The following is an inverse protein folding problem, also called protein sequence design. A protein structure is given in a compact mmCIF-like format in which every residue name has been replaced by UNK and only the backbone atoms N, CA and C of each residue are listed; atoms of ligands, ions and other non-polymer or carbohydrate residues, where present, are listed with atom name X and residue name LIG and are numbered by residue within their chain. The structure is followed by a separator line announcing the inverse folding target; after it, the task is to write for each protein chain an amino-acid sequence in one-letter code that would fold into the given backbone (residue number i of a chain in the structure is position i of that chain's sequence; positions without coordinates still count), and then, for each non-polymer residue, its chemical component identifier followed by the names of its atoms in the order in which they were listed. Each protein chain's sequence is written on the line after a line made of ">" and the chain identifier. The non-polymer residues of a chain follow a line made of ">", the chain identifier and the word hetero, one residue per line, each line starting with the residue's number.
data_IF_716988742203
#
_entry.id   IF_716988742203
#
_cell.length_a   1.000
_cell.length_b   1.000
_cell.length_c   1.000
_cell.angle_alpha   90.00
_cell.angle_beta   90.00
_cell.angle_gamma   90.00
#
_symmetry.space_group_name_H-M   'P 1'
#
loop_
_entity.id
_entity.type
_entity.pdbx_description
1 polymer ?
#
# COMPACT_ATOMS: atom_id res chain seq x y z
N UNK A 1 42.89 -11.20 -52.28
CA UNK A 1 44.79 -11.62 -51.46
C UNK A 1 44.86 -10.85 -50.85
N UNK A 2 45.53 -11.39 -50.07
CA UNK A 2 45.36 -11.36 -48.57
C UNK A 2 47.08 -10.70 -47.45
N UNK A 3 46.80 -10.20 -46.66
CA UNK A 3 47.60 -10.43 -45.19
C UNK A 3 47.56 -10.53 -44.14
N UNK A 4 47.69 -11.71 -43.32
CA UNK A 4 47.46 -11.63 -41.87
C UNK A 4 48.81 -11.35 -41.48
N UNK A 5 48.72 -10.94 -40.47
CA UNK A 5 49.95 -11.12 -39.31
C UNK A 5 49.78 -12.05 -37.86
N UNK A 6 49.58 -12.66 -37.25
CA UNK A 6 50.63 -13.67 -37.05
C UNK A 6 51.50 -12.79 -35.41
N UNK A 7 51.21 -13.95 -34.22
CA UNK A 7 51.76 -13.46 -33.06
C UNK A 7 53.11 -13.57 -33.12
N UNK A 8 53.55 -12.71 -31.89
CA UNK A 8 54.52 -13.99 -30.93
C UNK A 8 53.52 -14.04 -29.42
N UNK A 9 53.55 -15.29 -28.43
CA UNK A 9 54.08 -15.42 -27.24
C UNK A 9 55.24 -15.17 -26.76
N UNK A 10 55.33 -14.59 -25.74
CA UNK A 10 56.70 -15.22 -24.83
C UNK A 10 56.76 -15.10 -23.18
N UNK A 11 56.62 -16.26 -23.23
CA UNK A 11 56.82 -17.29 -21.87
C UNK A 11 58.06 -16.82 -20.98
N UNK A 12 57.87 -17.53 -19.84
CA UNK A 12 59.01 -17.16 -18.46
C UNK A 12 58.43 -16.40 -17.66
N UNK A 13 58.62 -15.96 -16.01
CA UNK A 13 59.63 -17.17 -15.41
C UNK A 13 59.64 -17.50 -14.10
N UNK A 14 59.15 -18.67 -13.44
CA UNK A 14 59.65 -19.03 -12.24
C UNK A 14 60.36 -18.08 -11.62
N UNK A 15 59.71 -18.16 -9.69
CA UNK A 15 60.88 -18.33 -8.47
C UNK A 15 60.21 -18.47 -7.89
N UNK A 16 60.74 -19.78 -6.92
CA UNK A 16 60.25 -20.26 -5.69
C UNK A 16 60.90 -20.19 -4.61
N UNK A 17 60.29 -20.59 -3.57
CA UNK A 17 60.98 -20.97 -2.08
C UNK A 17 60.66 -19.72 -1.13
N UNK A 18 60.55 -19.67 0.11
CA UNK A 18 60.85 -20.84 1.21
C UNK A 18 59.65 -21.10 2.10
N UNK A 19 60.42 -22.88 2.62
CA UNK A 19 59.57 -23.48 3.26
C UNK A 19 59.86 -22.76 4.63
N UNK A 20 58.91 -22.75 6.06
CA UNK A 20 58.86 -22.45 7.45
C UNK A 20 57.73 -23.29 8.11
N UNK A 21 58.22 -24.13 8.44
CA UNK A 21 57.46 -25.22 9.40
C UNK A 21 57.00 -24.73 10.59
N UNK A 22 55.53 -24.85 10.82
CA UNK A 22 55.08 -24.05 12.00
C UNK A 22 53.96 -25.25 12.16
N UNK A 23 54.67 -25.92 13.37
CA UNK A 23 53.31 -26.83 14.05
C UNK A 23 52.49 -26.01 14.66
N UNK A 24 51.21 -25.87 13.91
CA UNK A 24 49.91 -25.69 14.98
C UNK A 24 49.09 -26.83 14.76
N UNK A 25 48.68 -27.23 16.21
CA UNK A 25 47.54 -28.38 16.73
C UNK A 25 46.38 -28.21 16.30
N UNK A 26 45.58 -29.24 15.40
CA UNK A 26 44.78 -28.96 15.21
C UNK A 26 43.03 -28.24 16.39
N UNK A 27 42.25 -26.99 15.83
CA UNK A 27 41.94 -26.28 16.42
C UNK A 27 40.42 -27.03 16.54
N UNK A 28 40.04 -28.06 17.37
CA UNK A 28 38.82 -28.35 17.75
C UNK A 28 37.89 -27.07 16.96
N UNK A 29 36.70 -27.62 16.51
CA UNK A 29 35.71 -27.09 15.60
C UNK A 29 34.68 -26.39 17.19
N UNK A 30 34.82 -25.31 16.96
CA UNK A 30 34.02 -24.00 18.04
C UNK A 30 32.26 -24.91 17.83
N UNK A 31 31.92 -25.27 19.43
CA UNK A 31 30.68 -25.68 19.09
C UNK A 31 29.86 -24.22 18.54
N UNK A 32 28.84 -24.11 17.56
CA UNK A 32 27.93 -23.55 16.90
C UNK A 32 27.27 -23.18 18.83
N UNK A 33 27.52 -21.77 19.50
CA UNK A 33 26.96 -21.63 20.29
C UNK A 33 25.47 -21.13 19.38
N UNK A 34 24.32 -21.86 20.42
CA UNK A 34 22.75 -21.14 20.27
C UNK A 34 22.66 -19.85 20.83
N UNK A 35 22.60 -18.85 19.69
CA UNK A 35 22.02 -17.70 19.63
C UNK A 35 20.74 -17.91 21.09
N UNK A 36 20.93 -16.68 21.95
CA UNK A 36 20.12 -16.87 22.71
C UNK A 36 18.76 -16.62 22.39
N UNK A 37 17.53 -17.34 22.26
CA UNK A 37 16.80 -17.00 21.96
C UNK A 37 16.19 -15.60 22.69
N UNK A 38 15.90 -14.28 21.89
CA UNK A 38 15.53 -13.60 22.70
C UNK A 38 14.23 -13.18 23.63
N UNK A 39 14.58 -12.70 24.66
CA UNK A 39 13.03 -12.45 25.44
C UNK A 39 12.00 -12.21 24.74
N UNK A 40 10.92 -12.92 24.92
CA UNK A 40 9.85 -12.73 24.86
C UNK A 40 9.37 -11.31 25.49
N UNK A 41 9.78 -10.02 24.23
CA UNK A 41 9.08 -8.83 25.05
C UNK A 41 7.81 -9.14 25.31
N UNK A 42 7.48 -8.78 26.74
CA UNK A 42 6.21 -8.76 27.15
C UNK A 42 5.20 -7.62 26.16
N UNK A 43 4.31 -8.25 25.79
CA UNK A 43 3.30 -7.33 24.39
C UNK A 43 2.80 -6.07 25.68
N UNK A 44 3.33 -5.49 25.88
CA UNK A 44 2.45 -4.33 26.71
C UNK A 44 0.84 -4.07 25.85
N UNK A 45 0.26 -4.58 25.82
CA UNK A 45 -0.85 -4.78 25.44
C UNK A 45 -1.15 -2.45 25.26
N UNK A 46 -1.93 -1.82 24.42
CA UNK A 46 -1.87 -0.34 24.10
C UNK A 46 -3.03 -0.11 24.84
N UNK A 47 -3.06 0.91 25.65
CA UNK A 47 -4.22 1.28 26.26
C UNK A 47 -5.35 1.53 25.47
N UNK A 48 -6.95 1.19 25.93
CA UNK A 48 -7.96 1.20 25.25
C UNK A 48 -8.04 2.94 24.97
N UNK A 49 -8.60 2.99 23.91
CA UNK A 49 -8.84 4.44 23.66
C UNK A 49 -10.70 4.54 24.34
N UNK A 50 -10.19 5.24 25.49
CA UNK A 50 -11.38 5.62 26.08
C UNK A 50 -12.52 6.65 25.38
N UNK A 51 -13.20 6.23 24.80
CA UNK A 51 -14.38 6.54 24.26
C UNK A 51 -15.14 5.98 23.56
N UNK A 52 -15.90 4.74 24.39
CA UNK A 52 -17.35 4.65 24.56
C UNK A 52 -18.02 4.09 25.40
N UNK A 53 -18.49 4.70 25.54
CA UNK A 53 -20.15 4.52 26.66
C UNK A 53 -20.96 5.47 26.79
N UNK A 54 -21.60 4.91 25.22
CA UNK A 54 -23.60 5.43 25.44
C UNK A 54 -23.95 4.44 25.89
N UNK A 55 -25.13 5.12 26.84
CA UNK A 55 -26.35 3.93 26.65
C UNK A 55 -26.86 3.44 25.79
N UNK A 56 -27.34 2.07 25.79
CA UNK A 56 -28.05 1.88 25.25
C UNK A 56 -29.74 1.98 25.41
N UNK A 57 -29.97 2.71 23.82
CA UNK A 57 -31.77 2.63 23.96
C UNK A 57 -32.00 1.53 22.93
N UNK A 58 -33.24 1.02 23.45
CA UNK A 58 -33.98 -0.15 22.81
C UNK A 58 -34.60 0.65 21.99
N UNK A 59 -34.50 0.05 20.28
CA UNK A 59 -35.34 0.35 19.15
C UNK A 59 -36.93 -0.09 19.35
N UNK A 60 -37.58 0.54 19.24
CA UNK A 60 -38.98 0.26 18.94
C UNK A 60 -39.28 -0.53 17.81
N UNK A 61 -40.18 -1.80 17.51
CA UNK A 61 -40.45 -2.66 15.99
C UNK A 61 -41.29 -1.77 15.22
N UNK A 62 -40.79 -1.98 13.48
CA UNK A 62 -41.62 -1.13 13.04
C UNK A 62 -42.85 -1.78 12.61
N UNK A 63 -43.89 -1.07 12.61
CA UNK A 63 -45.20 -1.29 11.88
C UNK A 63 -45.35 -2.10 10.38
N UNK A 64 -46.29 -2.60 10.30
CA UNK A 64 -46.37 -3.63 8.93
C UNK A 64 -47.17 -2.40 8.33
N UNK A 65 -46.90 -2.53 6.68
CA UNK A 65 -47.46 -2.24 5.64
C UNK A 65 -48.28 -2.41 5.46
N UNK A 66 -49.59 -1.20 5.54
CA UNK A 66 -50.71 -0.82 5.24
C UNK A 66 -50.91 -0.73 3.40
N UNK A 67 -51.66 -1.77 3.08
CA UNK A 67 -51.65 -1.82 1.68
C UNK A 67 -52.94 -0.51 1.06
N UNK A 68 -52.30 0.50 0.39
CA UNK A 68 -52.61 1.35 -0.44
C UNK A 68 -53.20 0.89 -1.68
N UNK A 69 -55.02 1.11 -1.36
CA UNK A 69 -55.99 0.63 -2.97
C UNK A 69 -55.34 1.59 -3.91
N UNK A 70 -55.08 1.09 -5.33
CA UNK A 70 -54.97 2.04 -6.41
C UNK A 70 -55.89 2.46 -7.25
N UNK A 71 -56.09 3.32 -7.12
CA UNK A 71 -56.90 4.27 -8.20
C UNK A 71 -56.34 4.37 -9.59
N UNK A 72 -57.63 4.65 -10.54
CA UNK A 72 -57.11 4.11 -11.77
C UNK A 72 -56.51 5.49 -12.56
N UNK A 73 -55.51 5.25 -12.92
CA UNK A 73 -54.93 6.41 -14.22
C UNK A 73 -55.41 6.62 -15.26
N UNK A 74 -56.07 8.31 -15.17
CA UNK A 74 -56.26 8.56 -16.76
C UNK A 74 -55.46 8.18 -17.72
N UNK A 75 -55.56 7.98 -18.92
CA UNK A 75 -54.53 7.58 -20.04
C UNK A 75 -54.33 8.43 -20.65
N UNK A 76 -52.39 8.99 -20.53
CA UNK A 76 -51.78 9.68 -20.94
C UNK A 76 -50.93 9.38 -22.07
N UNK A 77 -51.89 10.22 -23.12
CA UNK A 77 -51.08 9.94 -25.26
C UNK A 77 -49.57 10.26 -25.43
N UNK A 78 -49.36 9.51 -25.87
CA UNK A 78 -47.96 9.27 -26.32
C UNK A 78 -47.17 11.12 -26.61
N UNK A 79 -46.08 10.71 -25.41
CA UNK A 79 -45.30 12.10 -25.67
C UNK A 79 -44.69 12.24 -27.11
N UNK A 80 -45.05 13.38 -27.31
CA UNK A 80 -44.12 14.35 -28.25
C UNK A 80 -43.01 14.02 -28.58
N UNK A 81 -41.75 13.53 -29.38
CA UNK A 81 -40.46 13.58 -29.05
C UNK A 81 -39.92 15.05 -28.91
N UNK A 82 -39.43 15.93 -28.00
CA UNK A 82 -38.07 16.95 -27.64
C UNK A 82 -36.88 16.78 -28.20
N UNK A 83 -36.60 17.69 -28.52
CA UNK A 83 -35.50 17.46 -29.63
C UNK A 83 -34.24 17.33 -28.59
N UNK A 84 -33.54 16.23 -28.89
CA UNK A 84 -32.45 15.99 -27.89
C UNK A 84 -31.49 17.34 -28.19
N UNK A 85 -31.30 17.98 -27.28
CA UNK A 85 -30.12 18.79 -26.79
C UNK A 85 -28.75 18.24 -27.28
N UNK A 86 -27.90 18.75 -28.36
CA UNK A 86 -27.11 18.26 -27.97
C UNK A 86 -26.28 19.12 -27.37
N UNK A 87 -25.82 18.40 -25.97
CA UNK A 87 -24.94 19.04 -25.06
C UNK A 87 -23.67 19.11 -25.67
N UNK A 88 -23.16 20.59 -26.07
CA UNK A 88 -21.97 21.00 -26.23
C UNK A 88 -20.98 20.07 -25.18
N UNK A 89 -19.80 19.40 -25.53
CA UNK A 89 -18.81 18.39 -24.59
C UNK A 89 -18.57 19.74 -23.92
N UNK A 90 -18.46 19.71 -22.37
CA UNK A 90 -17.98 20.26 -21.34
C UNK A 90 -16.18 20.20 -21.86
N UNK A 91 -15.81 21.55 -21.58
CA UNK A 91 -14.24 21.45 -22.06
C UNK A 91 -13.37 20.93 -20.68
N UNK A 92 -12.50 20.33 -21.18
CA UNK A 92 -11.39 19.37 -20.52
C UNK A 92 -10.85 20.73 -19.94
N UNK A 93 -10.81 20.30 -18.36
CA UNK A 93 -10.35 21.32 -17.65
C UNK A 93 -8.65 21.41 -17.86
N UNK A 94 -8.45 22.47 -18.23
CA UNK A 94 -7.01 23.19 -18.61
C UNK A 94 -5.92 22.78 -17.54
N UNK A 95 -4.73 21.44 -17.58
CA UNK A 95 -3.91 21.78 -16.80
C UNK A 95 -2.71 22.39 -16.98
N UNK A 96 -2.85 23.08 -15.87
CA UNK A 96 -2.18 23.71 -15.42
C UNK A 96 -0.52 23.68 -15.23
N UNK A 97 0.59 24.45 -15.78
CA UNK A 97 1.29 24.35 -15.56
C UNK A 97 2.20 25.12 -14.20
N UNK A 98 3.38 23.74 -13.57
CA UNK A 98 3.95 24.20 -12.18
C UNK A 98 3.50 23.38 -11.20
N UNK A 99 3.89 23.05 -10.08
CA UNK A 99 4.01 21.96 -9.27
C UNK A 99 2.59 21.91 -8.76
N UNK A 100 2.80 20.89 -8.37
CA UNK A 100 1.12 20.35 -8.48
C UNK A 100 0.82 19.35 -7.15
N UNK A 101 -0.32 19.65 -5.97
CA UNK A 101 -0.30 18.68 -4.54
C UNK A 101 -1.54 18.08 -4.72
N UNK A 102 -1.34 17.14 -4.19
CA UNK A 102 -2.84 16.04 -3.28
C UNK A 102 -2.51 15.52 -2.24
N UNK A 103 -4.00 16.40 -1.05
CA UNK A 103 -4.14 15.51 -0.07
C UNK A 103 -5.59 15.16 0.30
N UNK A 104 -5.62 13.93 0.43
CA UNK A 104 -6.80 13.41 0.79
C UNK A 104 -6.87 13.23 2.38
N UNK A 105 -5.86 13.15 3.26
CA UNK A 105 -6.34 13.08 4.93
C UNK A 105 -6.99 14.00 5.03
N UNK A 106 -8.03 13.79 6.21
CA UNK A 106 -8.46 14.75 6.89
C UNK A 106 -8.39 14.21 8.48
N UNK A 107 -8.51 15.49 9.29
CA UNK A 107 -8.17 15.01 10.48
C UNK A 107 -9.14 14.45 11.22
N UNK A 108 -8.89 12.87 11.67
CA UNK A 108 -9.27 11.85 12.20
C UNK A 108 -9.03 10.68 11.35
N UNK A 109 -8.92 10.84 10.24
CA UNK A 109 -8.88 9.28 9.38
C UNK A 109 -7.93 8.56 9.89
N UNK A 110 -6.79 8.71 10.91
CA UNK A 110 -5.21 7.90 11.06
C UNK A 110 -6.23 6.87 11.83
N UNK A 111 -5.84 5.92 11.39
CA UNK A 111 -6.05 4.78 12.69
C UNK A 111 -4.86 4.27 13.20
N UNK A 112 -4.13 4.48 14.37
CA UNK A 112 -3.43 3.41 14.17
C UNK A 112 -3.59 1.40 14.51
N UNK A 113 -2.70 0.90 14.08
CA UNK A 113 -2.77 -1.08 14.53
C UNK A 113 -3.10 -0.79 16.08
N UNK A 114 -4.05 -2.48 16.26
CA UNK A 114 -4.67 -2.31 17.42
C UNK A 114 -3.50 -3.37 17.94
N UNK A 115 -3.15 -4.61 17.01
CA UNK A 115 -1.96 -5.22 17.31
C UNK A 115 -1.09 -5.38 16.54
N UNK A 116 0.25 -5.99 16.63
CA UNK A 116 1.23 -6.11 15.77
C UNK A 116 1.42 -6.49 14.34
N UNK A 117 -0.01 -7.63 14.42
CA UNK A 117 0.17 -8.01 12.65
C UNK A 117 -1.15 -6.88 11.81
N UNK A 118 -1.64 -6.69 12.53
CA UNK A 118 -2.88 -6.04 11.68
C UNK A 118 -2.56 -4.41 10.81
N UNK A 119 -1.28 -4.50 10.22
CA UNK A 119 -1.10 -3.54 9.55
C UNK A 119 -1.70 -3.06 8.30
N UNK A 120 -2.28 -4.34 7.62
CA UNK A 120 -2.84 -4.72 6.64
C UNK A 120 -4.76 -4.42 7.34
N UNK A 121 -5.18 -4.61 7.89
CA UNK A 121 -6.32 -3.94 8.66
C UNK A 121 -6.60 -2.42 8.47
N UNK A 122 -5.54 -1.94 9.71
CA UNK A 122 -5.37 -0.57 10.11
C UNK A 122 -5.26 0.35 8.70
N UNK A 123 -5.13 -0.59 7.65
CA UNK A 123 -4.40 0.07 6.26
C UNK A 123 -5.52 0.11 5.56
N UNK A 124 -6.31 -0.87 5.31
CA UNK A 124 -7.55 -1.00 5.00
C UNK A 124 -8.41 0.27 5.48
N UNK A 125 -9.16 -0.08 6.95
CA UNK A 125 -9.70 1.16 7.73
C UNK A 125 -9.17 2.45 7.13
N UNK A 126 -7.92 3.26 7.24
CA UNK A 126 -7.28 4.05 6.76
C UNK A 126 -8.19 4.41 5.39
N UNK A 127 -7.31 3.89 4.29
CA UNK A 127 -8.07 4.04 2.87
C UNK A 127 -9.14 4.13 2.76
N UNK A 128 -10.22 3.63 3.52
CA UNK A 128 -11.77 3.65 3.73
C UNK A 128 -12.16 4.71 4.60
N UNK A 129 -11.43 5.60 5.76
CA UNK A 129 -11.59 6.33 6.25
C UNK A 129 -10.92 7.76 4.83
N UNK A 130 -10.08 7.49 4.08
CA UNK A 130 -9.75 9.21 3.22
C UNK A 130 -11.01 8.71 2.33
N UNK A 131 -11.55 8.12 1.37
CA UNK A 131 -12.55 8.13 0.38
C UNK A 131 -13.85 8.31 1.54
N UNK A 132 -14.45 7.57 2.35
CA UNK A 132 -15.64 7.52 2.98
C UNK A 132 -15.67 9.29 3.74
N UNK A 133 -17.03 9.06 3.93
CA UNK A 133 -17.90 10.39 4.53
C UNK A 133 -17.65 10.04 6.44
N UNK A 134 -17.55 8.93 6.50
CA UNK A 134 -17.53 8.46 7.66
C UNK A 134 -16.95 7.92 8.23
N UNK A 135 -16.01 8.17 9.11
CA UNK A 135 -14.47 7.67 9.44
C UNK A 135 -15.47 6.98 10.88
N UNK A 136 -14.47 5.70 10.56
CA UNK A 136 -14.22 4.59 11.69
C UNK A 136 -12.90 4.07 12.36
N UNK A 137 -12.99 4.05 13.55
CA UNK A 137 -11.68 3.67 14.35
C UNK A 137 -11.74 2.39 15.17
N UNK A 138 -13.09 1.63 14.88
CA UNK A 138 -13.42 0.34 15.92
C UNK A 138 -12.22 -0.59 15.61
N UNK A 139 -11.91 -0.73 16.84
CA UNK A 139 -11.20 -2.34 16.66
C UNK A 139 -11.84 -3.39 16.40
N UNK A 140 -13.10 -3.50 16.27
CA UNK A 140 -13.48 -4.58 15.52
C UNK A 140 -13.85 -4.31 14.18
N UNK A 141 -13.99 -3.10 13.94
CA UNK A 141 -13.96 -2.89 12.20
C UNK A 141 -12.28 -3.23 11.57
N UNK A 142 -11.63 -3.11 12.08
CA UNK A 142 -10.27 -3.55 12.19
C UNK A 142 -9.66 -4.93 12.04
N UNK A 143 -10.32 -5.63 13.02
CA UNK A 143 -10.07 -7.34 13.25
C UNK A 143 -11.03 -7.81 11.35
N UNK A 144 -12.48 -7.21 11.60
CA UNK A 144 -12.63 -7.59 10.60
C UNK A 144 -12.15 -7.77 9.30
N UNK A 145 -10.96 -6.46 9.06
CA UNK A 145 -10.91 -6.46 7.59
C UNK A 145 -9.49 -7.14 7.64
N UNK A 146 -8.61 -7.39 8.75
CA UNK A 146 -7.56 -7.76 9.10
C UNK A 146 -8.05 -9.33 8.73
N UNK A 147 -9.15 -10.04 9.21
CA UNK A 147 -9.71 -11.26 9.08
C UNK A 147 -9.80 -11.85 7.58
N UNK A 148 -10.51 -10.96 6.78
CA UNK A 148 -11.22 -10.38 5.80
C UNK A 148 -9.83 -10.45 5.06
N UNK A 149 -8.98 -9.80 4.91
CA UNK A 149 -7.51 -9.98 4.15
C UNK A 149 -6.58 -11.13 4.48
N UNK A 150 -6.41 -11.34 5.71
CA UNK A 150 -6.31 -13.06 5.88
C UNK A 150 -6.46 -13.86 5.06
N UNK A 151 -8.07 -14.26 5.20
CA UNK A 151 -8.64 -14.91 4.43
C UNK A 151 -8.60 -15.26 2.78
N UNK A 152 -8.67 -13.95 2.22
CA UNK A 152 -8.50 -13.46 1.15
C UNK A 152 -7.33 -13.72 0.67
N UNK A 153 -5.87 -13.88 1.17
CA UNK A 153 -4.14 -14.15 0.99
C UNK A 153 -4.11 -15.43 0.37
N UNK A 154 -5.01 -16.03 1.37
CA UNK A 154 -4.71 -17.62 0.46
C UNK A 154 -2.98 -18.38 0.85
N UNK A 155 -2.72 -17.94 2.21
CA UNK A 155 -1.56 -18.05 2.45
C UNK A 155 -1.47 -19.20 3.25
N UNK A 156 -0.53 -20.10 3.55
CA UNK A 156 -0.26 -21.12 4.23
C UNK A 156 0.75 -20.88 5.94
N UNK A 157 0.55 -19.37 5.86
CA UNK A 157 2.10 -18.59 6.59
C UNK A 157 1.14 -17.84 7.96
N UNK A 158 -0.88 -17.88 7.45
CA UNK A 158 -1.05 -16.91 8.24
C UNK A 158 -1.23 -15.52 8.00
N UNK A 159 -2.12 -14.61 8.44
CA UNK A 159 -1.33 -13.38 7.96
C UNK A 159 -2.35 -12.34 6.97
N UNK A 160 -2.16 -11.27 7.34
CA UNK A 160 -3.11 -10.41 5.82
C UNK A 160 -1.72 -10.51 4.88
N UNK A 161 -1.91 -10.13 3.27
CA UNK A 161 -1.12 -10.23 2.47
C UNK A 161 -1.40 -9.15 1.12
N UNK A 162 -0.73 -8.76 0.55
CA UNK A 162 -1.04 -7.66 -0.34
C UNK A 162 -2.44 -7.75 -1.27
N UNK A 163 -2.20 -9.82 -1.31
CA UNK A 163 -3.62 -10.27 -2.37
C UNK A 163 -4.69 -9.87 -1.40
N UNK A 164 -4.80 -10.33 -0.32
CA UNK A 164 -5.87 -9.90 0.65
C UNK A 164 -6.34 -8.90 0.76
N UNK A 165 -5.35 -7.87 0.83
CA UNK A 165 -5.20 -6.43 1.67
C UNK A 165 -6.24 -5.61 -0.26
N UNK A 166 -5.95 -6.31 -1.31
CA UNK A 166 -6.38 -5.75 -2.38
C UNK A 166 -7.94 -6.41 -2.79
N UNK A 167 -7.96 -7.90 -2.51
CA UNK A 167 -9.18 -8.41 -2.71
C UNK A 167 -10.21 -8.23 -1.34
N UNK A 168 -9.21 -7.56 -1.04
CA UNK A 168 -10.66 -7.21 0.54
C UNK A 168 -10.87 -5.72 0.29
N UNK A 169 -10.29 -4.65 -0.14
CA UNK A 169 -10.88 -3.38 -0.57
C UNK A 169 -11.39 -3.76 -1.55
N UNK A 170 -11.75 -4.11 -2.86
CA UNK A 170 -12.21 -4.54 -3.71
C UNK A 170 -14.11 -5.21 -3.18
N UNK A 171 -13.64 -5.85 -2.62
CA UNK A 171 -14.98 -6.94 -1.79
C UNK A 171 -16.06 -6.22 -0.76
N UNK A 172 -15.32 -5.13 -0.26
CA UNK A 172 -15.49 -3.94 0.47
C UNK A 172 -16.25 -2.80 -0.39
N UNK A 173 -15.77 -2.95 -1.43
CA UNK A 173 -16.73 -1.75 -2.39
C UNK A 173 -15.95 -0.65 -2.60
N UNK A 174 -14.73 -0.19 -2.10
CA UNK A 174 -13.60 0.56 -2.47
C UNK A 174 -12.88 0.77 -2.97
N UNK A 175 -12.77 -0.54 -4.31
CA UNK A 175 -12.27 -0.37 -5.49
C UNK A 175 -12.90 0.33 -7.10
N UNK A 176 -12.25 0.04 -7.77
CA UNK A 176 -11.40 -1.44 -8.43
C UNK A 176 -9.72 -0.81 -7.91
N UNK A 177 -9.43 -1.95 -7.00
CA UNK A 177 -7.84 -1.78 -6.71
C UNK A 177 -7.14 -2.96 -7.58
N UNK A 178 -5.71 -2.79 -8.09
CA UNK A 178 -5.05 -4.36 -8.46
C UNK A 178 -3.70 -4.35 -7.38
N UNK A 179 -3.16 -5.15 -7.87
CA UNK A 179 -1.66 -4.84 -7.16
C UNK A 179 -0.61 -5.43 -8.18
N UNK A 180 -0.08 -4.14 -7.71
CA UNK A 180 0.79 -3.61 -8.94
C UNK A 180 2.93 -3.62 -8.34
N UNK A 181 3.50 -4.49 -9.38
CA UNK A 181 5.12 -4.43 -8.74
C UNK A 181 5.42 -3.59 -9.60
N UNK A 182 6.37 -2.65 -9.68
CA UNK A 182 7.12 -1.45 -10.62
C UNK A 182 8.48 -1.84 -9.96
N UNK A 183 9.48 -2.21 -10.83
CA UNK A 183 10.75 -2.60 -10.65
C UNK A 183 11.67 -1.24 -10.53
N UNK A 184 11.45 0.17 -11.01
CA UNK A 184 11.65 1.06 -10.77
C UNK A 184 11.14 1.89 -9.32
N UNK A 185 12.07 2.53 -9.04
CA UNK A 185 11.28 3.63 -7.37
C UNK A 185 10.86 4.43 -8.03
N UNK A 186 11.19 5.59 -9.04
CA UNK A 186 10.72 7.04 -9.38
C UNK A 186 9.59 6.18 -9.95
N UNK A 187 9.65 5.66 -10.68
CA UNK A 187 8.45 4.71 -11.60
C UNK A 187 7.38 4.25 -10.99
N UNK A 188 7.29 4.23 -9.91
CA UNK A 188 6.90 3.62 -8.90
C UNK A 188 6.09 4.65 -7.88
N UNK A 189 6.39 5.80 -7.83
CA UNK A 189 6.24 6.85 -6.97
C UNK A 189 5.36 7.25 -8.49
N UNK A 190 5.91 7.68 -9.45
CA UNK A 190 4.82 8.27 -10.29
C UNK A 190 3.45 7.64 -10.85
N UNK A 191 3.88 6.37 -10.83
CA UNK A 191 2.47 5.83 -11.09
C UNK A 191 1.88 5.58 -9.88
N UNK A 192 2.16 5.83 -8.25
CA UNK A 192 0.97 5.64 -7.45
C UNK A 192 0.63 7.23 -7.75
N UNK A 193 0.84 8.95 -7.85
CA UNK A 193 0.72 9.84 -7.77
C UNK A 193 -0.12 9.86 -8.84
N UNK A 194 -0.04 9.23 -10.38
CA UNK A 194 -1.06 9.44 -10.94
C UNK A 194 -2.48 8.96 -11.10
N UNK A 195 -2.32 7.25 -10.66
CA UNK A 195 -3.75 6.58 -10.23
C UNK A 195 -4.15 7.12 -8.88
N UNK A 196 -3.70 8.20 -8.22
CA UNK A 196 -4.01 9.13 -7.08
C UNK A 196 -4.66 10.41 -7.54
N UNK A 197 -4.67 10.82 -8.41
CA UNK A 197 -4.54 12.17 -9.71
C UNK A 197 -5.99 11.44 -10.38
N UNK A 198 -6.12 10.83 -11.25
CA UNK A 198 -7.21 9.89 -12.00
C UNK A 198 -8.63 9.61 -11.08
N UNK A 199 -7.70 8.75 -9.67
CA UNK A 199 -8.98 8.34 -9.33
C UNK A 199 -9.87 9.05 -7.97
N UNK A 200 -8.63 9.45 -7.51
CA UNK A 200 -9.23 10.80 -6.29
C UNK A 200 -8.94 9.51 -4.88
N UNK A 201 -8.69 8.65 -4.85
CA UNK A 201 -8.01 7.33 -4.04
C UNK A 201 -6.74 6.99 -3.93
N UNK A 202 -6.92 6.81 -2.23
CA UNK A 202 -5.60 6.19 -1.36
C UNK A 202 -4.82 5.24 -1.99
N UNK A 203 -3.73 5.05 -1.61
CA UNK A 203 -2.47 4.29 -2.70
C UNK A 203 -1.98 3.41 -1.61
N UNK A 204 -2.16 1.98 -1.63
CA UNK A 204 -1.40 1.37 -0.62
C UNK A 204 0.45 0.93 -1.01
N UNK A 205 1.25 1.45 -0.15
CA UNK A 205 2.36 0.98 -0.33
C UNK A 205 3.04 -0.21 0.64
N UNK A 206 3.51 -1.38 -0.23
CA UNK A 206 4.32 -2.63 0.43
C UNK A 206 5.26 -2.39 1.14
N UNK A 207 5.97 -1.99 2.34
CA UNK A 207 6.87 -1.31 2.97
C UNK A 207 8.05 -2.59 3.29
N UNK A 208 9.23 -2.31 3.79
CA UNK A 208 9.73 -3.35 4.53
C UNK A 208 10.19 -4.38 3.98
N UNK A 209 10.42 -4.52 2.73
CA UNK A 209 10.65 -5.96 1.54
C UNK A 209 9.37 -6.74 1.61
N UNK A 210 7.51 -6.35 1.94
CA UNK A 210 6.93 -6.90 2.26
C UNK A 210 6.53 -7.33 3.33
N UNK A 211 6.98 -6.64 4.64
CA UNK A 211 6.50 -7.19 5.85
C UNK A 211 5.74 -5.95 6.47
N UNK A 212 5.49 -5.17 6.06
CA UNK A 212 4.30 -3.85 6.61
C UNK A 212 3.51 -3.14 5.54
N UNK A 213 2.64 -2.88 5.91
CA UNK A 213 1.56 -1.76 5.13
C UNK A 213 1.75 -0.62 5.56
N UNK A 214 1.86 0.59 4.61
CA UNK A 214 0.96 2.12 4.76
C UNK A 214 0.20 2.42 3.71
N UNK A 215 -0.35 3.72 3.94
CA UNK A 215 -1.40 4.45 2.87
C UNK A 215 -0.54 5.49 2.34
N UNK A 216 -0.46 5.78 1.06
CA UNK A 216 -0.15 7.22 0.91
C UNK A 216 -1.26 7.83 0.65
N UNK A 217 -1.59 8.86 1.05
CA UNK A 217 -2.40 10.07 1.66
C UNK A 217 -2.61 10.87 0.53
N UNK A 218 -1.86 11.25 -0.01
CA UNK A 218 -1.26 12.41 -0.61
C UNK A 218 0.17 12.60 -1.78
N UNK A 219 0.44 13.64 -2.42
CA UNK A 219 1.82 13.89 -2.66
C UNK A 219 1.65 15.22 -3.50
N UNK A 220 3.65 15.80 -3.53
CA UNK A 220 3.54 16.97 -4.26
C UNK A 220 4.63 16.49 -5.18
N UNK A 221 4.39 16.65 -6.37
CA UNK A 221 5.25 17.16 -7.77
C UNK A 221 5.40 18.36 -8.01
N UNK A 222 6.55 18.19 -9.42
CA UNK A 222 6.44 19.47 -10.24
C UNK A 222 5.66 19.90 -11.40
N UNK A 223 5.19 18.94 -11.65
CA UNK A 223 3.86 18.87 -12.44
C UNK A 223 2.30 18.38 -12.07
N UNK A 224 1.41 18.57 -12.37
CA UNK A 224 0.36 17.91 -12.79
C UNK A 224 0.61 16.85 -13.28
N UNK A 225 0.33 15.49 -12.65
CA UNK A 225 0.78 14.17 -13.70
C UNK A 225 -0.45 14.00 -14.82
N UNK A 226 -1.31 14.68 -14.74
CA UNK A 226 -2.24 14.79 -15.75
C UNK A 226 -1.57 15.56 -17.76
N UNK A 227 0.04 15.89 -17.23
CA UNK A 227 0.62 16.74 -18.22
C UNK A 227 1.01 14.97 -18.87
N UNK A 228 1.71 14.47 -18.22
CA UNK A 228 2.04 12.98 -18.64
C UNK A 228 3.75 12.98 -18.32
N UNK A 229 4.49 14.51 -17.85
CA UNK A 229 6.23 14.25 -17.60
C UNK A 229 5.76 15.18 -16.47
N UNK A 230 6.18 14.54 -15.08
CA UNK A 230 6.61 15.02 -13.80
C UNK A 230 7.36 13.93 -13.18
N UNK A 231 7.93 14.68 -11.71
CA UNK A 231 8.36 13.98 -11.10
C UNK A 231 7.78 14.42 -9.37
N UNK A 232 7.22 12.64 -8.68
CA UNK A 232 6.92 13.15 -7.50
C UNK A 232 8.20 13.91 -6.33
N UNK A 233 8.01 14.92 -5.83
CA UNK A 233 8.63 15.74 -5.19
C UNK A 233 8.88 15.22 -3.56
N UNK A 234 7.54 15.06 -3.21
CA UNK A 234 7.09 14.25 -1.55
C UNK A 234 5.91 13.45 -1.57
N UNK A 235 5.64 12.71 -0.92
CA UNK A 235 4.62 11.92 -0.58
C UNK A 235 4.02 11.98 0.84
N UNK A 236 2.56 11.99 0.94
CA UNK A 236 1.93 12.20 2.21
C UNK A 236 2.18 10.49 3.00
N UNK A 237 2.10 10.13 3.93
CA UNK A 237 2.05 8.79 4.24
C UNK A 237 1.01 8.77 5.96
N UNK A 238 0.57 7.50 5.54
CA UNK A 238 0.38 7.24 7.21
C UNK A 238 0.63 5.61 7.47
N UNK A 239 1.42 5.51 8.44
CA UNK A 239 1.76 4.30 9.17
C UNK A 239 1.39 3.97 10.08
N UNK A 240 0.10 2.38 10.19
CA UNK A 240 -0.37 2.10 11.40
C UNK A 240 0.55 1.84 12.96
N UNK A 241 2.09 1.96 12.09
CA UNK A 241 2.61 1.63 13.28
C UNK A 241 2.76 2.77 14.40
N UNK A 242 2.82 4.18 14.12
CA UNK A 242 2.74 5.72 15.00
C UNK A 242 1.88 5.48 16.10
N UNK A 243 2.60 5.76 17.44
CA UNK A 243 3.91 6.41 17.49
C UNK A 243 4.87 5.85 17.12
N UNK A 244 4.74 4.09 17.55
CA UNK A 244 6.15 3.26 17.55
C UNK A 244 6.84 3.13 16.13
N UNK A 245 8.16 2.38 15.99
CA UNK A 245 8.21 2.17 14.79
C UNK A 245 9.04 0.74 15.10
N UNK A 246 10.53 1.06 13.86
CA UNK A 246 11.11 -0.42 13.86
C UNK A 246 12.58 -0.31 14.20
N UNK A 247 13.39 -1.04 15.09
CA UNK A 247 14.67 -1.31 15.16
C UNK A 247 14.98 -1.53 13.97
N UNK A 248 14.90 -1.94 13.10
CA UNK A 248 15.18 -2.08 11.65
C UNK A 248 15.22 -1.34 10.88
N UNK A 249 13.93 -0.53 10.60
CA UNK A 249 13.91 0.29 9.17
C UNK A 249 13.43 1.91 9.95
N UNK A 250 13.79 1.58 11.51
CA UNK A 250 13.31 3.36 11.55
C UNK A 250 12.17 4.07 12.18
N UNK A 251 11.68 4.79 12.79
CA UNK A 251 10.72 5.24 13.38
C UNK A 251 9.79 5.64 12.56
N UNK A 252 8.55 5.36 12.69
CA UNK A 252 7.30 5.60 11.77
C UNK A 252 7.13 7.07 12.06
N UNK A 253 7.10 8.02 10.61
CA UNK A 253 6.34 9.42 10.64
C UNK A 253 5.06 9.73 10.89
N UNK A 254 4.93 10.67 11.14
CA UNK A 254 3.49 11.39 11.90
C UNK A 254 2.20 11.17 10.79
N UNK A 255 1.44 10.79 11.39
CA UNK A 255 0.51 10.68 10.37
C UNK A 255 0.09 12.18 9.59
N UNK A 256 0.11 11.90 7.96
CA UNK A 256 0.45 12.47 6.96
C UNK A 256 1.74 13.26 7.07
N UNK A 257 2.76 12.91 7.10
CA UNK A 257 4.08 13.82 6.88
C UNK A 257 4.29 13.18 5.74
N UNK A 258 4.83 14.74 5.31
CA UNK A 258 5.30 14.64 3.91
C UNK A 258 6.94 14.27 3.83
N UNK A 259 7.24 13.02 2.95
CA UNK A 259 8.24 12.42 3.05
C UNK A 259 8.96 13.28 1.81
N UNK A 260 10.46 13.59 1.76
CA UNK A 260 10.58 13.42 0.17
C UNK A 260 11.53 11.92 -0.33
N UNK A 261 11.01 11.65 -1.31
CA UNK A 261 11.54 10.46 -1.30
C UNK A 261 12.62 9.56 -1.41
N UNK A 262 14.12 10.65 -0.87
CA UNK A 262 14.43 9.93 -0.17
C UNK A 262 14.53 9.52 1.10
N UNK A 263 13.59 9.87 1.21
CA UNK A 263 13.61 9.90 3.11
C UNK A 263 12.45 8.43 2.69
N UNK A 264 11.42 8.75 1.97
CA UNK A 264 10.19 7.14 2.15
C UNK A 264 11.20 5.96 1.96
N UNK A 265 12.49 6.02 0.51
CA UNK A 265 13.04 4.78 0.16
C UNK A 265 14.13 4.63 1.07
N UNK A 266 14.16 4.84 2.18
CA UNK A 266 15.08 3.97 3.19
C UNK A 266 13.90 3.08 3.95
N UNK A 267 12.59 3.30 3.64
CA UNK A 267 11.50 1.98 4.20
C UNK A 267 10.86 1.75 2.95
N UNK A 268 10.15 2.30 1.88
CA UNK A 268 9.79 1.75 0.35
C UNK A 268 11.10 1.12 -0.02
N UNK A 269 11.25 -0.07 0.25
CA UNK A 269 12.64 -0.43 -0.13
C UNK A 269 12.13 -1.65 -1.43
N UNK A 270 12.79 -2.36 -2.39
CA UNK A 270 12.57 -3.27 -3.41
C UNK A 270 12.56 -4.60 -2.51
N UNK A 271 11.08 -4.88 -2.72
CA UNK A 271 10.53 -6.63 -2.26
C UNK A 271 11.39 -8.00 -3.52
N UNK A 272 12.54 -8.47 -2.87
CA UNK A 272 12.89 -9.15 -3.77
C UNK A 272 12.20 -10.45 -3.92
N UNK A 273 12.36 -11.46 -4.81
CA UNK A 273 11.57 -12.96 -4.98
C UNK A 273 12.13 -13.57 -3.64
N UNK A 274 10.99 -14.41 -2.85
CA UNK A 274 10.89 -15.24 -2.00
C UNK A 274 11.36 -16.32 -2.91
N UNK A 275 12.01 -17.40 -1.96
CA UNK A 275 11.72 -19.31 -2.17
C UNK A 275 10.21 -19.61 -2.30
N UNK A 276 9.49 -19.35 -1.55
CA UNK A 276 8.12 -19.48 -0.95
C UNK A 276 7.74 -17.88 -2.44
N UNK A 277 6.69 -18.55 -2.99
CA UNK A 277 6.03 -17.63 -3.90
C UNK A 277 4.59 -17.30 -3.26
N UNK A 278 4.57 -16.15 -2.80
CA UNK A 278 3.40 -15.91 -2.14
C UNK A 278 2.97 -15.23 -3.19
N UNK A 279 2.40 -15.34 -4.56
CA UNK A 279 2.13 -14.34 -5.85
C UNK A 279 2.51 -13.17 -5.57
N UNK A 280 3.06 -12.78 -4.70
CA UNK A 280 3.24 -11.41 -4.98
C UNK A 280 4.96 -11.17 -5.92
N UNK A 281 4.60 -10.41 -7.04
CA UNK A 281 5.89 -10.05 -7.51
C UNK A 281 6.77 -9.44 -6.79
N UNK A 282 8.26 -9.44 -7.41
CA UNK A 282 9.52 -8.97 -6.89
C UNK A 282 9.36 -7.31 -7.55
N UNK A 283 9.75 -6.32 -6.59
CA UNK A 283 9.86 -5.11 -7.47
C UNK A 283 9.05 -3.81 -5.80
N UNK A 284 8.84 -2.37 -6.13
CA UNK A 284 8.54 -2.00 -5.31
C UNK A 284 6.57 -2.08 -5.64
N UNK A 285 6.12 -2.39 -4.67
CA UNK A 285 4.71 -3.30 -4.49
C UNK A 285 3.36 -1.91 -3.67
N UNK A 286 2.75 -1.88 -4.80
CA UNK A 286 1.55 -0.96 -4.58
C UNK A 286 0.25 -1.89 -4.46
N UNK A 287 -0.48 -1.47 -3.75
CA UNK A 287 -2.11 -1.14 -3.92
C UNK A 287 -3.09 -0.11 -4.40
N UNK A 288 -3.12 -0.37 -6.11
CA UNK A 288 -3.35 0.63 -6.81
C UNK A 288 -4.62 0.80 -7.21
N UNK A 289 -5.01 1.77 -6.96
CA UNK A 289 -6.52 2.71 -7.43
C UNK A 289 -6.09 2.37 -9.05
N UNK A 290 -7.51 1.92 -9.60
CA UNK A 290 -7.67 2.16 -10.91
C UNK A 290 -9.13 3.11 -11.15
N UNK A 291 -9.13 3.32 -12.72
CA UNK A 291 -10.40 4.21 -12.78
C UNK A 291 -11.03 2.89 -12.60
N UNK A 292 -12.24 3.42 -13.04
CA UNK A 292 -13.80 2.29 -13.45
C UNK A 292 -13.91 2.54 -15.04
N UNK A 293 -13.63 1.75 -15.85
CA UNK A 293 -13.86 1.52 -16.98
C UNK A 293 -15.03 1.54 -17.23
N UNK A 294 -15.33 2.91 -18.22
CA UNK A 294 -16.67 3.39 -18.71
C UNK A 294 -17.70 2.12 -19.18
N UNK A 295 -18.35 1.92 -19.35
CA UNK A 295 -19.09 0.59 -19.69
C UNK A 295 -20.00 1.23 -21.04
#
# INVERSE_FOLDING_TARGET
>A
MPRVPVIPALLSALLAAALLSGCAAPAEPAALAAEPAAPASDVASLPPNEDEQGPGTAEPAAPAPTQRASLPHPAVGPPTPSPIATSEPEPTPEVEDGPFAMNLYRKGDFVGQYTFEWCVGASMQMMRNLTDAKVTRSRATQQDYWEMARDLSHSPFGGANPRGWTAGLNDLGYGPYKLVSIPDYDEALRVAASAMRETGRPVGLVMWRGRHAWVMSGFTSDADPRSGDFDVTGVRVLDPLYPHGSSLWGASPKPNALLTPAKLGKQFVFRERRRVNLGVPPGYVLILPVAEQAA
#
